data_IF_738486745219
#
_entry.id   IF_738486745219
#
_cell.length_a   1.000
_cell.length_b   1.000
_cell.length_c   1.000
_cell.angle_alpha   90.00
_cell.angle_beta   90.00
_cell.angle_gamma   90.00
#
_symmetry.space_group_name_H-M   'P 1'
#
loop_
_entity.id
_entity.type
_entity.pdbx_description
1 polymer ?
#
# COMPACT_ATOMS: atom_id res chain seq x y z
N UNK A 1 -2.79 12.73 16.62
CA UNK A 1 -2.65 11.58 15.92
C UNK A 1 -3.45 10.59 16.71
N UNK A 2 -4.57 9.64 15.51
CA UNK A 2 -5.13 8.60 16.63
C UNK A 2 -4.48 7.49 17.11
N UNK A 3 -5.00 7.17 17.99
CA UNK A 3 -5.20 5.67 18.70
C UNK A 3 -4.46 4.73 18.36
N UNK A 4 -5.22 5.05 17.00
CA UNK A 4 -5.02 3.20 16.30
C UNK A 4 -4.07 3.12 15.40
N UNK A 5 -2.61 4.28 15.52
CA UNK A 5 -1.34 3.54 15.07
C UNK A 5 0.08 3.47 15.90
N UNK A 6 -0.70 3.67 17.27
CA UNK A 6 0.45 3.34 18.51
C UNK A 6 1.41 2.22 18.64
N UNK A 7 1.20 1.66 18.28
CA UNK A 7 1.95 -0.13 18.11
C UNK A 7 1.38 -0.96 17.13
N UNK A 8 1.86 -0.66 15.79
CA UNK A 8 1.90 -1.65 14.58
C UNK A 8 2.32 -2.73 14.99
N UNK A 9 1.94 -3.88 14.42
CA UNK A 9 2.65 -5.62 14.00
C UNK A 9 2.82 -5.55 12.78
N UNK A 10 3.43 -5.35 12.14
CA UNK A 10 4.03 -5.65 10.54
C UNK A 10 4.29 -6.78 10.16
N UNK A 11 3.33 -7.67 9.49
CA UNK A 11 3.38 -8.65 9.13
C UNK A 11 4.24 -8.80 7.42
N UNK A 12 5.87 -8.99 7.56
CA UNK A 12 6.82 -8.57 6.89
C UNK A 12 7.78 -9.64 6.37
N UNK A 13 7.34 -10.94 5.64
CA UNK A 13 8.53 -11.66 5.44
C UNK A 13 9.53 -11.67 4.52
N UNK A 14 9.33 -10.44 3.71
CA UNK A 14 10.30 -9.91 2.84
C UNK A 14 11.13 -8.94 3.58
N UNK A 15 11.22 -8.82 4.66
CA UNK A 15 12.02 -7.30 5.52
C UNK A 15 11.68 -5.85 4.72
N UNK A 16 10.50 -5.43 3.89
CA UNK A 16 10.17 -4.22 3.49
C UNK A 16 10.26 -3.17 4.50
N UNK A 17 9.30 -3.55 5.28
CA UNK A 17 8.91 -2.82 6.44
C UNK A 17 9.79 -2.52 7.81
N UNK A 18 10.91 -3.75 7.90
CA UNK A 18 11.42 -3.25 9.00
C UNK A 18 12.74 -2.17 8.45
N UNK A 19 13.19 -2.70 6.97
CA UNK A 19 13.77 -1.45 6.41
C UNK A 19 13.24 -0.06 6.53
N UNK A 20 12.10 0.25 6.45
CA UNK A 20 11.25 1.15 6.31
C UNK A 20 11.10 2.18 7.55
N UNK A 21 11.12 0.94 8.73
CA UNK A 21 11.16 1.80 9.70
C UNK A 21 12.51 2.12 10.17
N UNK A 22 13.86 1.41 10.29
CA UNK A 22 15.04 2.04 10.05
C UNK A 22 15.27 2.90 9.66
N UNK A 23 14.98 3.14 8.53
CA UNK A 23 14.99 4.41 7.46
C UNK A 23 14.41 5.49 8.00
N UNK A 24 13.15 5.42 8.48
CA UNK A 24 12.09 6.74 9.26
C UNK A 24 13.41 7.06 10.85
N UNK A 25 13.22 6.18 11.17
CA UNK A 25 14.42 6.11 12.98
C UNK A 25 15.23 6.65 13.04
N UNK A 26 16.09 6.47 12.03
CA UNK A 26 17.46 6.53 11.85
C UNK A 26 18.57 7.36 13.25
N UNK A 27 17.91 8.30 13.82
CA UNK A 27 18.81 9.08 14.83
C UNK A 27 18.72 7.96 16.31
N UNK A 28 17.90 7.88 16.62
CA UNK A 28 17.24 7.09 17.71
C UNK A 28 16.67 5.60 18.22
N UNK A 29 16.63 4.87 17.04
CA UNK A 29 15.91 3.51 16.90
C UNK A 29 16.97 2.45 17.57
N UNK A 30 15.83 1.95 18.60
CA UNK A 30 17.07 0.57 19.21
C UNK A 30 16.15 -0.56 19.00
N UNK A 31 16.84 -1.52 17.99
CA UNK A 31 16.65 -3.08 17.44
C UNK A 31 17.14 -3.77 18.38
N UNK A 32 15.76 -4.78 18.79
CA UNK A 32 15.35 -6.01 19.88
C UNK A 32 14.95 -6.52 19.50
N UNK A 33 15.15 -8.30 19.92
CA UNK A 33 14.43 -9.87 19.65
C UNK A 33 13.94 -10.00 21.16
N UNK A 34 13.15 -10.58 20.99
CA UNK A 34 12.20 -11.21 22.30
C UNK A 34 13.14 -12.59 22.46
N UNK A 35 14.31 -12.71 22.16
CA UNK A 35 15.07 -13.68 22.30
C UNK A 35 16.22 -12.94 23.41
N UNK A 36 16.43 -11.46 23.00
CA UNK A 36 18.12 -10.98 23.83
C UNK A 36 17.59 -10.95 25.15
N UNK A 37 18.70 -11.56 26.35
CA UNK A 37 18.15 -11.56 27.48
C UNK A 37 18.68 -9.35 28.08
N UNK A 38 18.82 -8.73 27.17
CA UNK A 38 18.49 -7.40 27.77
C UNK A 38 17.58 -6.95 27.07
N UNK A 39 16.55 -7.28 26.42
CA UNK A 39 15.41 -6.69 26.17
C UNK A 39 14.51 -5.84 27.32
N UNK A 40 14.44 -5.78 28.33
CA UNK A 40 13.92 -5.21 29.27
C UNK A 40 14.42 -3.93 29.46
N UNK A 41 15.78 -4.18 29.83
CA UNK A 41 16.45 -2.73 30.17
C UNK A 41 16.91 -2.13 29.13
N UNK A 42 16.79 -2.57 27.64
CA UNK A 42 17.13 -1.71 26.74
C UNK A 42 15.49 -1.01 26.53
N UNK A 43 14.36 -1.82 26.40
CA UNK A 43 12.82 -0.83 26.95
C UNK A 43 13.38 -0.27 27.55
N UNK A 44 13.75 -0.70 28.59
CA UNK A 44 12.98 0.92 30.04
C UNK A 44 13.94 1.83 29.96
N UNK A 45 15.03 1.69 29.12
CA UNK A 45 16.17 3.06 28.94
C UNK A 45 15.49 3.97 27.84
N UNK A 46 14.54 3.08 26.73
CA UNK A 46 14.35 3.64 26.04
C UNK A 46 12.53 4.57 25.94
N UNK A 47 11.89 3.56 26.78
CA UNK A 47 10.61 4.18 27.34
C UNK A 47 11.13 5.50 28.03
N UNK A 48 12.20 5.50 29.09
CA UNK A 48 12.91 6.95 29.73
C UNK A 48 12.81 8.25 28.69
N UNK A 49 13.50 7.70 27.69
CA UNK A 49 14.28 9.03 26.63
C UNK A 49 13.43 9.09 25.74
N UNK A 50 12.04 8.48 25.47
CA UNK A 50 11.14 8.56 24.16
C UNK A 50 11.82 8.05 22.77
N UNK A 51 12.73 7.04 23.04
CA UNK A 51 13.46 6.76 21.67
C UNK A 51 12.55 5.32 21.24
N UNK A 52 12.70 5.66 19.91
CA UNK A 52 11.74 4.43 19.15
C UNK A 52 12.20 2.98 18.98
N UNK A 53 11.68 2.13 19.07
CA UNK A 53 12.40 0.78 19.16
C UNK A 53 11.64 0.08 18.11
N UNK A 54 12.33 -1.12 17.50
CA UNK A 54 11.71 -1.80 16.57
C UNK A 54 11.97 -3.40 16.97
N UNK A 55 11.31 -4.18 17.63
CA UNK A 55 10.72 -5.04 17.78
C UNK A 55 10.53 -6.66 16.68
N UNK A 56 11.96 -7.03 16.36
CA UNK A 56 12.67 -7.98 15.44
C UNK A 56 11.63 -9.39 15.30
N UNK A 57 11.66 -9.91 14.90
CA UNK A 57 11.38 -11.30 14.54
C UNK A 57 10.01 -12.13 15.57
N UNK A 58 9.14 -11.26 15.83
CA UNK A 58 8.38 -11.85 16.75
C UNK A 58 7.30 -13.05 16.72
N UNK A 59 7.44 -13.93 17.42
CA UNK A 59 6.56 -15.04 16.86
C UNK A 59 4.95 -15.34 16.78
N UNK A 60 3.95 -16.24 16.98
CA UNK A 60 2.65 -15.69 17.07
C UNK A 60 2.63 -15.66 19.22
N UNK A 61 4.09 -15.16 20.07
CA UNK A 61 3.28 -15.46 21.13
C UNK A 61 4.12 -14.26 21.70
N UNK A 62 3.95 -13.23 21.95
CA UNK A 62 4.48 -12.11 22.64
C UNK A 62 4.73 -12.12 24.12
N UNK A 63 5.49 -11.95 24.59
CA UNK A 63 6.12 -11.87 26.05
C UNK A 63 5.21 -10.75 27.12
N UNK A 64 4.76 -11.42 28.24
CA UNK A 64 3.45 -11.14 29.11
C UNK A 64 4.36 -9.57 29.62
N UNK A 65 5.57 -9.46 29.62
CA UNK A 65 6.37 -8.54 30.32
C UNK A 65 6.18 -7.02 29.47
N UNK A 66 5.98 -6.98 27.95
CA UNK A 66 4.99 -6.39 27.35
C UNK A 66 3.77 -5.46 27.23
N UNK A 67 2.81 -6.14 27.68
CA UNK A 67 1.60 -5.85 28.22
C UNK A 67 1.54 -4.75 28.64
N UNK A 68 2.11 -3.81 29.45
CA UNK A 68 1.83 -2.70 30.21
C UNK A 68 2.39 -1.97 28.87
N UNK A 69 3.53 -1.92 27.81
CA UNK A 69 3.49 -1.17 27.08
C UNK A 69 2.50 -1.16 25.53
N UNK A 70 2.14 -2.48 25.69
CA UNK A 70 1.18 -2.96 24.48
C UNK A 70 -0.57 -2.07 25.23
N UNK A 71 -0.59 -1.87 26.07
CA UNK A 71 -2.27 -1.23 26.50
C UNK A 71 -1.96 0.26 26.99
N UNK A 72 -0.69 0.53 26.88
CA UNK A 72 -0.80 1.63 27.30
C UNK A 72 -1.00 2.08 28.87
N UNK A 73 -0.38 1.09 29.73
CA UNK A 73 -1.31 1.12 31.27
C UNK A 73 -0.18 1.84 31.85
N UNK A 74 -0.22 2.88 31.49
CA UNK A 74 0.24 4.29 32.71
C UNK A 74 0.21 4.80 33.98
N UNK A 75 0.37 5.09 35.39
CA UNK A 75 -0.23 5.33 36.33
C UNK A 75 0.33 7.05 36.58
N UNK A 76 -0.58 7.85 37.58
CA UNK A 76 0.18 9.16 37.79
C UNK A 76 0.95 8.99 39.20
N UNK A 77 2.25 9.35 39.32
CA UNK A 77 3.21 9.06 40.45
C UNK A 77 3.70 10.57 40.63
N UNK A 78 3.42 11.05 41.38
CA UNK A 78 4.17 12.65 41.85
C UNK A 78 3.62 13.51 40.66
N UNK A 79 2.63 13.63 39.98
CA UNK A 79 2.34 14.37 38.70
C UNK A 79 2.89 13.62 37.53
N UNK A 80 3.81 12.72 37.40
CA UNK A 80 5.01 12.07 36.29
C UNK A 80 3.82 11.03 36.11
N UNK A 81 3.62 11.03 34.66
CA UNK A 81 3.38 9.57 33.55
C UNK A 81 3.88 8.51 33.99
N UNK A 82 3.70 7.51 34.98
CA UNK A 82 4.60 6.32 34.70
C UNK A 82 3.82 4.89 34.13
N UNK A 83 4.94 3.86 33.77
CA UNK A 83 5.05 2.44 33.47
C UNK A 83 5.35 1.22 34.19
N UNK A 84 5.05 0.49 34.70
CA UNK A 84 5.36 -0.54 35.17
C UNK A 84 5.82 -1.60 34.41
N UNK A 85 6.99 -1.77 33.69
CA UNK A 85 7.68 -3.14 33.41
C UNK A 85 8.58 -3.69 33.76
N UNK A 86 7.92 -5.33 34.08
CA UNK A 86 8.72 -5.99 34.64
C UNK A 86 8.12 -5.40 36.46
N UNK A 87 9.30 -5.85 37.04
CA UNK A 87 9.54 -5.29 38.55
C UNK A 87 10.18 -3.93 38.35
N UNK A 88 9.95 -3.03 37.77
CA UNK A 88 10.73 -1.77 37.79
C UNK A 88 9.68 -0.72 37.49
N UNK A 89 9.32 0.46 37.99
CA UNK A 89 8.62 1.55 37.32
C UNK A 89 9.52 2.52 36.84
N UNK A 90 8.80 2.91 35.72
CA UNK A 90 9.63 3.92 35.14
C UNK A 90 8.52 5.27 34.48
N UNK A 91 9.63 6.12 34.31
CA UNK A 91 8.78 7.35 33.69
C UNK A 91 8.69 7.23 32.32
N UNK A 92 7.20 7.11 32.07
CA UNK A 92 6.65 6.98 30.71
C UNK A 92 7.32 8.19 29.67
N UNK A 93 7.62 8.66 28.36
CA UNK A 93 7.84 9.41 27.96
C UNK A 93 6.59 9.02 26.87
N UNK A 94 5.97 10.18 26.17
CA UNK A 94 5.17 10.50 25.27
C UNK A 94 5.48 10.65 24.10
N UNK A 95 6.74 10.59 23.61
CA UNK A 95 7.39 10.76 22.31
C UNK A 95 7.82 9.13 22.27
N UNK A 96 7.98 7.86 22.58
CA UNK A 96 8.08 6.46 22.81
C UNK A 96 7.46 5.86 21.58
N UNK A 97 7.99 5.41 20.77
CA UNK A 97 7.39 4.64 19.55
C UNK A 97 7.95 3.29 20.19
N UNK A 98 6.68 1.95 19.45
CA UNK A 98 7.17 1.09 19.46
C UNK A 98 5.96 0.44 18.45
N UNK A 99 7.29 -0.22 17.53
CA UNK A 99 7.21 -0.85 15.91
C UNK A 99 7.77 -2.36 16.43
N UNK A 100 6.62 -3.77 15.52
CA UNK A 100 6.78 -4.82 15.68
C UNK A 100 6.74 -5.56 14.82
N UNK A 101 8.05 -6.19 14.35
CA UNK A 101 7.39 -6.74 12.48
C UNK A 101 7.84 -8.81 12.98
N UNK A 102 7.14 -9.12 12.39
CA UNK A 102 7.13 -11.00 11.97
C UNK A 102 7.50 -11.50 10.22
N UNK A 103 8.23 -12.15 10.20
CA UNK A 103 8.29 -12.84 9.72
C UNK A 103 7.76 -14.03 8.96
N UNK A 104 6.79 -14.33 9.89
CA UNK A 104 6.05 -15.44 9.49
C UNK A 104 4.68 -14.49 8.67
N UNK A 105 4.62 -15.48 7.62
CA UNK A 105 3.78 -14.68 6.26
C UNK A 105 1.76 -14.81 6.74
N UNK A 106 1.77 -16.08 7.82
CA UNK A 106 0.43 -16.84 7.84
C UNK A 106 0.69 -16.73 9.51
N UNK A 107 0.61 -15.56 10.69
CA UNK A 107 1.26 -15.99 11.98
C UNK A 107 -0.67 -15.95 12.55
N UNK A 108 -0.99 -17.28 13.50
CA UNK A 108 -2.13 -17.16 14.08
C UNK A 108 -1.84 -16.64 15.30
N UNK A 109 -2.40 -15.11 15.44
CA UNK A 109 -2.69 -14.75 16.39
C UNK A 109 -4.28 -14.78 17.12
N UNK A 110 -4.18 -15.10 18.49
CA UNK A 110 -4.89 -15.20 19.31
C UNK A 110 -5.66 -13.97 19.43
N UNK A 111 -7.16 -13.71 19.65
CA UNK A 111 -7.94 -12.63 19.99
C UNK A 111 -7.75 -11.74 20.62
N UNK A 112 -6.43 -12.21 21.70
CA UNK A 112 -6.25 -11.43 22.85
C UNK A 112 -5.16 -10.44 22.40
N UNK A 113 -4.25 -11.08 21.34
CA UNK A 113 -3.01 -9.97 20.85
C UNK A 113 -3.73 -9.21 19.98
N UNK A 114 -4.55 -9.56 18.85
CA UNK A 114 -5.13 -8.73 17.77
C UNK A 114 -5.61 -7.29 18.25
N UNK A 115 -6.25 -7.40 19.69
CA UNK A 115 -6.90 -6.63 20.16
C UNK A 115 -5.95 -5.87 21.07
N UNK A 116 -4.69 -5.75 21.61
CA UNK A 116 -3.56 -5.22 21.87
C UNK A 116 -2.60 -3.94 20.23
N UNK A 117 -2.54 -4.78 19.65
CA UNK A 117 -2.09 -4.21 18.40
C UNK A 117 -2.69 -4.46 17.14
N UNK A 118 -2.13 -3.28 16.26
CA UNK A 118 -2.58 -3.03 14.98
C UNK A 118 -2.07 -4.07 13.95
N UNK A 119 -2.62 -4.58 13.69
CA UNK A 119 -2.02 -5.75 13.19
C UNK A 119 -2.14 -5.18 11.05
N UNK A 120 -0.83 -4.86 11.01
CA UNK A 120 -0.77 -4.58 8.97
C UNK A 120 0.36 -5.48 7.89
N UNK A 121 -0.32 -5.93 7.38
CA UNK A 121 0.18 -7.13 6.15
C UNK A 121 1.02 -6.59 5.48
N UNK A 122 2.11 -6.37 5.45
CA UNK A 122 3.39 -5.95 4.71
C UNK A 122 3.80 -6.66 3.53
N UNK A 123 3.13 -7.96 3.21
CA UNK A 123 3.33 -9.39 2.24
C UNK A 123 2.90 -8.20 1.04
N UNK A 124 4.31 -8.96 0.20
CA UNK A 124 4.25 -8.39 -1.42
C UNK A 124 3.35 -8.97 -2.04
N UNK A 125 1.98 -8.64 -2.50
CA UNK A 125 1.22 -9.09 -3.70
C UNK A 125 1.77 -9.37 -4.94
N UNK A 126 1.11 -10.69 -5.64
CA UNK A 126 2.12 -10.62 -6.92
C UNK A 126 1.82 -9.59 -7.77
N UNK A 127 0.90 -8.52 -7.77
CA UNK A 127 0.74 -7.73 -9.06
C UNK A 127 1.78 -6.97 -8.28
N UNK A 128 1.84 -6.19 -6.90
CA UNK A 128 3.12 -5.85 -6.06
C UNK A 128 4.54 -5.58 -6.70
N UNK A 129 4.78 -7.12 -7.13
CA UNK A 129 5.74 -7.84 -7.09
C UNK A 129 6.23 -7.55 -8.53
N UNK A 130 4.92 -7.86 -10.03
CA UNK A 130 5.03 -7.53 -11.04
C UNK A 130 5.00 -6.21 -11.62
N UNK A 131 4.33 -5.38 -10.70
CA UNK A 131 4.75 -3.93 -10.87
C UNK A 131 6.14 -3.59 -10.80
N UNK A 132 6.62 -4.20 -9.36
CA UNK A 132 8.21 -3.57 -9.26
C UNK A 132 9.05 -4.12 -10.07
N UNK A 133 9.18 -5.64 -10.78
CA UNK A 133 10.38 -6.11 -11.61
C UNK A 133 9.81 -5.16 -12.65
N UNK A 134 8.97 -4.80 -13.52
CA UNK A 134 8.38 -3.57 -14.52
C UNK A 134 9.20 -2.43 -14.32
N UNK A 135 8.74 -1.98 -13.42
CA UNK A 135 10.15 -0.92 -12.71
C UNK A 135 11.45 -0.97 -13.32
N UNK A 136 11.91 -2.07 -12.47
CA UNK A 136 13.23 -2.22 -13.14
C UNK A 136 13.55 -2.35 -14.16
N UNK A 137 12.91 -3.21 -14.90
CA UNK A 137 12.91 -3.46 -16.64
C UNK A 137 12.59 -1.96 -17.42
N UNK A 138 11.40 -1.71 -16.89
CA UNK A 138 11.51 -0.12 -17.63
C UNK A 138 12.50 0.72 -17.68
N UNK A 139 13.18 0.73 -16.25
CA UNK A 139 14.58 1.51 -15.44
C UNK A 139 15.78 0.76 -16.52
N UNK A 140 16.21 -0.49 -16.91
CA UNK A 140 17.09 -0.81 -17.66
C UNK A 140 17.19 -0.20 -19.24
N UNK A 141 15.88 -0.70 -19.70
CA UNK A 141 15.44 -0.85 -20.91
C UNK A 141 15.24 1.00 -21.48
N UNK A 142 15.02 1.44 -20.86
CA UNK A 142 14.11 3.50 -20.82
C UNK A 142 14.71 3.86 -19.87
N UNK A 143 15.70 4.11 -19.87
CA UNK A 143 16.54 5.27 -18.52
C UNK A 143 15.77 6.59 -18.65
N UNK A 144 15.29 6.82 -19.87
CA UNK A 144 14.68 8.44 -20.32
C UNK A 144 13.14 8.31 -19.47
N UNK A 145 12.64 7.02 -19.79
CA UNK A 145 11.25 7.37 -19.34
C UNK A 145 11.29 7.39 -17.62
N UNK A 146 12.24 6.38 -17.00
CA UNK A 146 12.49 6.29 -15.66
C UNK A 146 13.29 7.51 -15.21
N UNK A 147 13.84 8.37 -15.33
CA UNK A 147 14.02 9.42 -15.19
C UNK A 147 12.93 10.83 -15.38
N UNK A 148 12.27 10.77 -16.35
CA UNK A 148 11.09 11.53 -16.71
C UNK A 148 10.23 10.96 -15.16
N UNK A 149 9.99 9.78 -15.30
CA UNK A 149 8.78 9.65 -14.04
C UNK A 149 9.23 9.82 -13.03
N UNK A 150 10.63 9.68 -12.48
CA UNK A 150 11.34 10.36 -11.19
C UNK A 150 10.81 11.82 -10.99
N UNK A 151 11.05 12.81 -11.98
CA UNK A 151 11.16 14.28 -11.74
C UNK A 151 9.40 14.43 -11.57
N UNK A 152 8.64 13.70 -12.30
CA UNK A 152 7.35 13.59 -12.01
C UNK A 152 6.81 13.61 -10.82
N UNK A 153 7.68 12.43 -10.55
CA UNK A 153 7.36 12.14 -8.91
C UNK A 153 7.28 13.30 -7.87
N UNK A 154 8.66 13.87 -7.95
CA UNK A 154 9.26 14.53 -7.25
C UNK A 154 8.59 16.57 -7.50
N UNK A 155 8.01 16.58 -8.89
CA UNK A 155 7.04 17.41 -8.99
C UNK A 155 6.23 17.55 -8.50
N UNK A 156 5.57 16.06 -8.42
CA UNK A 156 4.05 15.92 -8.16
C UNK A 156 4.25 15.84 -6.41
N UNK A 157 4.79 15.65 -6.04
CA UNK A 157 5.23 15.89 -4.11
C UNK A 157 5.45 17.25 -4.20
N UNK A 158 5.75 18.08 -4.59
CA UNK A 158 6.44 19.87 -4.78
C UNK A 158 5.45 20.67 -4.69
N UNK A 159 4.25 20.03 -5.94
CA UNK A 159 2.50 20.40 -5.98
C UNK A 159 1.74 20.63 -4.82
N UNK A 160 1.98 19.21 -4.77
CA UNK A 160 1.29 19.33 -3.22
C UNK A 160 1.35 19.20 -2.18
N UNK A 161 2.59 19.76 -1.44
CA UNK A 161 2.97 20.57 -0.43
C UNK A 161 2.88 21.69 -0.73
N UNK A 162 3.01 22.56 -2.10
CA UNK A 162 2.71 23.64 -2.33
C UNK A 162 0.92 24.51 -2.32
N UNK A 163 0.37 23.33 -2.75
CA UNK A 163 -0.93 22.91 -2.68
C UNK A 163 -1.54 23.59 -0.64
N UNK A 164 -1.10 22.40 0.03
CA UNK A 164 -1.28 22.45 0.98
C UNK A 164 -0.80 24.07 1.77
N UNK A 165 0.58 24.17 1.13
CA UNK A 165 1.04 26.12 2.03
C UNK A 165 0.37 26.76 1.84
N UNK A 166 -0.47 26.66 0.43
CA UNK A 166 -1.87 27.37 0.06
C UNK A 166 -2.61 27.86 0.50
N UNK A 167 -3.58 26.67 0.66
CA UNK A 167 -4.63 26.80 1.77
C UNK A 167 -4.11 26.83 3.15
N UNK A 168 -3.16 26.70 3.62
CA UNK A 168 -2.60 26.83 5.56
C UNK A 168 -2.60 28.50 5.11
N UNK A 169 -1.94 29.15 3.99
CA UNK A 169 -2.45 30.77 3.73
C UNK A 169 -3.55 31.56 4.00
N UNK A 170 -4.43 30.81 2.95
CA UNK A 170 -5.80 30.95 2.71
C UNK A 170 -6.49 31.53 4.12
N UNK A 171 -6.04 29.78 4.95
CA UNK A 171 -6.96 29.56 5.98
C UNK A 171 -6.53 30.74 7.27
N UNK A 172 -5.11 30.77 7.57
CA UNK A 172 -4.88 31.58 8.21
C UNK A 172 -4.86 33.68 7.61
N UNK A 173 -4.83 33.84 6.44
CA UNK A 173 -5.57 34.73 5.85
C UNK A 173 -6.99 35.17 6.23
N UNK A 174 -8.10 34.08 5.95
CA UNK A 174 -9.15 34.23 6.53
C UNK A 174 -9.25 34.38 8.49
N UNK A 175 -8.60 33.46 8.85
CA UNK A 175 -8.78 34.08 10.44
C UNK A 175 -8.37 34.93 10.68
N UNK A 176 -7.64 35.44 10.28
CA UNK A 176 -7.17 37.08 10.53
C UNK A 176 -7.97 38.37 10.33
N UNK A 177 -8.94 37.57 9.17
CA UNK A 177 -9.77 38.87 8.72
C UNK A 177 -11.24 38.87 9.47
N UNK A 178 -11.31 38.01 10.08
CA UNK A 178 -12.49 37.94 10.98
C UNK A 178 -13.12 38.85 12.14
N UNK A 179 -12.49 39.63 12.14
CA UNK A 179 -12.19 40.67 12.45
C UNK A 179 -12.52 42.53 11.37
N UNK A 180 -12.28 42.20 11.03
CA UNK A 180 -12.14 43.71 10.05
C UNK A 180 -12.66 43.09 8.69
N UNK A 181 -13.47 44.19 7.92
CA UNK A 181 -14.43 43.40 6.68
C UNK A 181 -13.13 43.03 5.44
N UNK A 182 -12.99 41.98 5.03
CA UNK A 182 -12.33 41.05 4.08
C UNK A 182 -12.03 42.05 3.40
N UNK A 183 -13.12 42.55 3.00
CA UNK A 183 -13.04 43.50 1.81
C UNK A 183 -12.72 44.88 1.24
N UNK A 184 -12.43 45.27 2.44
CA UNK A 184 -11.20 46.76 2.90
C UNK A 184 -9.69 46.39 3.17
N UNK A 185 -9.43 44.53 3.16
CA UNK A 185 -7.69 44.58 3.59
C UNK A 185 -7.54 43.98 2.15
N UNK A 186 -6.75 44.85 1.80
CA UNK A 186 -6.36 44.87 -0.02
C UNK A 186 -5.36 43.48 -0.33
N UNK A 187 -4.32 43.75 1.12
CA UNK A 187 -3.21 42.42 0.92
C UNK A 187 -3.94 41.06 1.19
N UNK A 188 -5.31 40.89 2.01
CA UNK A 188 -6.22 39.76 1.67
C UNK A 188 -6.37 39.06 0.65
N UNK A 189 -6.83 40.11 -0.15
CA UNK A 189 -7.18 40.08 -1.47
C UNK A 189 -6.34 39.64 -2.52
N UNK A 190 -5.25 40.42 -2.97
CA UNK A 190 -4.19 40.17 -3.43
C UNK A 190 -3.61 38.83 -3.49
N UNK A 191 -3.35 38.06 -1.84
CA UNK A 191 -3.58 36.78 -1.76
C UNK A 191 -4.26 35.85 -2.19
N UNK A 192 -5.71 36.15 -1.78
CA UNK A 192 -6.39 35.04 -2.09
C UNK A 192 -6.28 34.93 -4.18
N UNK A 193 -5.80 36.09 -4.99
CA UNK A 193 -6.39 36.23 -6.14
C UNK A 193 -4.66 35.31 -6.91
N UNK A 194 -3.65 35.35 -6.15
CA UNK A 194 -2.50 35.31 -6.79
C UNK A 194 -2.60 33.46 -6.18
N UNK A 195 -3.49 33.17 -5.26
CA UNK A 195 -3.06 32.06 -4.95
C UNK A 195 -3.92 31.03 -5.80
N UNK A 196 -5.39 31.64 -6.16
CA UNK A 196 -6.10 31.24 -7.13
C UNK A 196 -5.45 30.87 -8.29
N UNK A 197 -4.62 31.97 -8.77
CA UNK A 197 -4.13 31.54 -10.34
C UNK A 197 -2.92 29.95 -10.23
N UNK A 198 -2.25 29.97 -8.97
CA UNK A 198 -1.08 28.91 -8.32
C UNK A 198 -1.94 28.01 -8.53
N UNK A 199 -3.59 27.70 -7.82
CA UNK A 199 -3.78 26.45 -8.05
C UNK A 199 -4.63 26.14 -9.40
N UNK A 200 -4.87 27.02 -10.39
CA UNK A 200 -5.13 26.53 -11.64
C UNK A 200 -3.87 26.16 -12.29
N UNK A 201 -2.89 26.90 -12.39
CA UNK A 201 -1.77 26.71 -13.17
C UNK A 201 -1.29 25.30 -12.33
N UNK A 202 -1.44 24.73 -10.94
CA UNK A 202 -1.07 23.26 -10.40
C UNK A 202 -1.95 22.29 -11.03
N UNK A 203 -3.14 22.82 -11.32
CA UNK A 203 -4.66 21.87 -11.89
C UNK A 203 -3.90 21.18 -13.22
N UNK A 204 -3.63 22.24 -14.04
CA UNK A 204 -3.24 21.84 -15.21
C UNK A 204 -2.36 21.30 -15.52
N UNK A 205 -0.84 21.40 -14.75
CA UNK A 205 0.18 20.35 -15.11
C UNK A 205 -0.19 19.38 -14.32
N UNK A 206 -1.09 19.04 -13.22
CA UNK A 206 -1.19 17.70 -12.74
C UNK A 206 -1.75 16.92 -13.91
N UNK A 207 -2.93 17.46 -14.34
CA UNK A 207 -3.85 17.08 -15.77
C UNK A 207 -2.43 16.73 -17.24
N UNK A 208 -1.58 17.44 -16.97
CA UNK A 208 -0.56 16.97 -18.53
C UNK A 208 -0.10 15.89 -18.09
N UNK A 209 0.20 15.72 -16.39
CA UNK A 209 1.28 14.89 -15.80
C UNK A 209 0.04 13.21 -16.07
N UNK A 210 -1.11 13.38 -15.99
CA UNK A 210 -1.92 12.30 -16.28
C UNK A 210 -2.18 11.78 -17.31
N UNK A 211 -1.64 12.59 -18.55
CA UNK A 211 -1.96 11.92 -19.81
C UNK A 211 -0.85 11.24 -20.29
N UNK A 212 0.51 11.13 -19.27
CA UNK A 212 1.75 11.15 -20.15
C UNK A 212 1.19 9.05 -20.92
N UNK A 213 0.72 9.43 -21.93
CA UNK A 213 0.50 8.11 -22.69
C UNK A 213 1.76 7.22 -23.27
N UNK A 214 2.95 7.62 -23.63
CA UNK A 214 4.12 6.59 -23.74
C UNK A 214 4.60 6.11 -22.56
N UNK A 215 4.33 6.75 -21.71
CA UNK A 215 4.81 5.84 -20.35
C UNK A 215 3.93 4.70 -19.84
N UNK A 216 2.45 4.94 -20.00
CA UNK A 216 1.24 3.88 -20.28
C UNK A 216 1.91 3.15 -21.14
N UNK A 217 1.81 3.36 -22.45
CA UNK A 217 2.06 2.55 -23.00
C UNK A 217 3.02 1.08 -23.45
N UNK A 218 4.08 1.88 -23.10
CA UNK A 218 5.48 1.32 -22.71
C UNK A 218 5.42 0.47 -21.60
N UNK A 219 4.69 0.55 -20.61
CA UNK A 219 4.91 -0.22 -19.19
C UNK A 219 3.52 -1.30 -19.81
N UNK A 220 2.81 -0.98 -20.52
CA UNK A 220 1.40 -2.08 -21.00
C UNK A 220 2.18 -3.16 -21.91
N UNK A 221 3.12 -2.49 -22.91
CA UNK A 221 3.70 -3.39 -24.10
C UNK A 221 4.99 -4.73 -23.04
N UNK A 222 5.28 -4.17 -22.10
CA UNK A 222 6.47 -4.58 -21.74
C UNK A 222 5.82 -5.54 -20.51
N UNK A 223 4.61 -5.36 -19.86
CA UNK A 223 3.35 -6.28 -18.93
C UNK A 223 3.10 -7.53 -20.15
N UNK A 224 3.08 -7.22 -21.20
CA UNK A 224 2.82 -8.43 -21.51
C UNK A 224 3.58 -9.37 -22.39
N UNK A 225 5.03 -8.60 -22.52
CA UNK A 225 6.42 -8.92 -23.06
C UNK A 225 6.59 -9.82 -21.74
N UNK A 226 6.49 -9.05 -20.68
CA UNK A 226 7.39 -9.86 -19.43
C UNK A 226 5.76 -10.90 -18.99
N UNK A 227 4.86 -10.81 -18.96
CA UNK A 227 3.40 -12.01 -18.82
C UNK A 227 3.71 -13.53 -19.83
N UNK A 228 4.26 -12.75 -20.88
CA UNK A 228 4.57 -14.06 -22.14
C UNK A 228 6.03 -14.99 -21.47
N UNK A 229 6.81 -14.43 -21.46
CA UNK A 229 8.19 -14.61 -20.48
C UNK A 229 7.99 -15.17 -19.72
N UNK A 230 7.39 -14.86 -18.41
CA UNK A 230 7.64 -15.56 -17.16
C UNK A 230 6.46 -16.89 -17.57
N UNK A 231 5.36 -16.76 -18.70
CA UNK A 231 4.33 -18.12 -18.61
C UNK A 231 5.06 -19.29 -19.35
N UNK A 232 6.08 -18.62 -20.10
CA UNK A 232 6.89 -19.87 -20.77
C UNK A 232 8.09 -20.28 -19.81
N UNK A 233 8.42 -19.63 -18.65
CA UNK A 233 9.38 -19.99 -17.94
C UNK A 233 8.21 -20.84 -17.07
N UNK A 234 7.21 -20.89 -16.33
CA UNK A 234 6.24 -21.67 -15.99
C UNK A 234 6.02 -22.79 -16.74
N UNK A 235 5.56 -23.06 -17.68
CA UNK A 235 6.02 -24.29 -18.17
C UNK A 235 7.32 -24.73 -18.65
N UNK A 236 8.49 -24.74 -18.59
CA UNK A 236 9.82 -25.30 -18.06
C UNK A 236 9.50 -25.79 -16.79
N UNK A 237 9.26 -24.88 -15.65
CA UNK A 237 9.42 -25.00 -14.43
C UNK A 237 8.74 -26.07 -13.70
N UNK A 238 8.19 -27.09 -14.19
CA UNK A 238 7.45 -28.02 -13.41
C UNK A 238 8.65 -28.86 -13.02
N UNK A 239 10.12 -28.54 -13.39
CA UNK A 239 11.48 -28.82 -12.61
C UNK A 239 12.44 -27.83 -11.82
N UNK A 240 12.01 -27.80 -10.71
CA UNK A 240 12.98 -26.48 -10.10
C UNK A 240 13.45 -25.04 -10.72
N UNK A 241 12.41 -24.66 -9.70
CA UNK A 241 13.38 -22.57 -9.47
C UNK A 241 13.79 -22.27 -8.20
N UNK A 242 14.67 -22.46 -7.93
CA UNK A 242 15.66 -21.49 -6.60
C UNK A 242 15.84 -20.18 -6.84
N UNK A 243 15.55 -19.00 -6.87
CA UNK A 243 15.62 -17.56 -6.74
C UNK A 243 16.12 -16.93 -5.23
N UNK A 244 17.44 -16.64 -4.63
CA UNK A 244 17.72 -16.41 -3.80
C UNK A 244 17.07 -16.77 -2.62
N UNK A 245 17.92 -17.39 -1.83
CA UNK A 245 17.42 -17.38 -0.31
C UNK A 245 15.91 -17.43 0.29
N UNK A 246 15.20 -17.24 -0.43
CA UNK A 246 13.73 -18.13 -0.05
C UNK A 246 12.95 -18.71 -0.65
N UNK A 247 12.73 -19.81 -0.31
CA UNK A 247 11.85 -21.19 0.06
C UNK A 247 9.96 -20.72 -0.62
N UNK A 248 9.96 -20.81 -1.51
CA UNK A 248 8.25 -20.42 -1.92
C UNK A 248 8.22 -21.58 -2.60
N UNK A 249 6.93 -22.87 -1.97
CA UNK A 249 6.77 -23.96 -2.00
C UNK A 249 5.32 -23.35 -2.62
N UNK A 250 4.82 -23.36 -4.46
CA UNK A 250 3.36 -22.93 -4.52
C UNK A 250 2.97 -24.02 -4.80
N UNK A 251 1.93 -25.21 -3.98
CA UNK A 251 1.38 -26.41 -4.41
C UNK A 251 0.12 -25.90 -5.46
N UNK A 252 0.04 -26.03 -6.56
CA UNK A 252 -1.30 -25.77 -7.83
C UNK A 252 -2.03 -27.05 -7.75
N UNK A 253 -3.07 -27.19 -7.03
CA UNK A 253 -3.81 -28.15 -7.61
C UNK A 253 -4.56 -28.06 -8.85
N UNK A 254 -4.30 -28.99 -9.40
CA UNK A 254 -4.96 -29.06 -10.89
C UNK A 254 -6.03 -29.35 -10.88
N UNK A 255 -7.21 -28.00 -11.84
CA UNK A 255 -8.55 -28.27 -11.87
C UNK A 255 -8.40 -28.55 -13.83
N UNK A 256 -8.15 -29.96 -13.47
CA UNK A 256 -8.23 -29.90 -15.25
C UNK A 256 -9.86 -30.31 -15.82
N UNK A 257 -10.50 -29.16 -16.69
CA UNK A 257 -12.26 -29.83 -17.15
C UNK A 257 -12.52 -28.15 -18.50
N UNK A 258 -11.92 -27.08 -18.16
CA UNK A 258 -12.98 -26.36 -19.27
C UNK A 258 -12.16 -25.48 -20.37
N UNK A 259 -10.83 -25.58 -20.37
CA UNK A 259 -9.96 -25.27 -21.25
C UNK A 259 -10.58 -25.96 -22.78
N UNK A 260 -10.43 -26.97 -22.88
CA UNK A 260 -10.40 -27.78 -24.25
C UNK A 260 -11.88 -27.47 -24.73
N UNK A 261 -13.21 -27.04 -23.67
CA UNK A 261 -14.14 -27.26 -24.75
C UNK A 261 -14.51 -26.02 -25.38
N UNK A 262 -13.82 -24.62 -25.18
CA UNK A 262 -13.64 -23.26 -25.63
C UNK A 262 -13.47 -22.99 -27.00
N UNK A 263 -12.25 -23.92 -27.19
CA UNK A 263 -11.47 -23.74 -28.23
C UNK A 263 -11.92 -24.76 -29.44
N UNK A 264 -12.97 -25.81 -29.06
CA UNK A 264 -13.16 -26.84 -29.98
C UNK A 264 -14.53 -25.73 -30.79
N UNK A 265 -15.41 -25.23 -30.14
CA UNK A 265 -16.53 -24.21 -30.11
C UNK A 265 -16.09 -22.93 -30.96
N UNK A 266 -14.78 -22.53 -30.99
CA UNK A 266 -14.13 -21.34 -31.74
C UNK A 266 -13.86 -21.62 -32.83
N UNK A 267 -13.67 -23.19 -33.38
CA UNK A 267 -13.38 -23.85 -34.44
C UNK A 267 -14.27 -24.03 -35.27
N UNK A 268 -15.35 -24.82 -34.59
CA UNK A 268 -16.46 -25.05 -35.15
C UNK A 268 -17.24 -23.79 -35.84
N UNK A 269 -17.40 -22.63 -34.76
CA UNK A 269 -18.12 -21.11 -35.66
C UNK A 269 -17.45 -20.28 -36.58
N UNK A 270 -15.59 -20.56 -36.66
CA UNK A 270 -15.13 -19.98 -37.51
C UNK A 270 -15.05 -21.01 -39.25
N UNK A 271 -15.60 -21.74 -39.19
CA UNK A 271 -16.13 -23.13 -40.22
C UNK A 271 -17.07 -22.53 -40.71
N UNK A 272 -18.28 -22.17 -39.60
CA UNK A 272 -19.84 -21.60 -40.68
C UNK A 272 -20.03 -20.18 -40.86
N UNK A 273 -19.31 -19.38 -40.73
CA UNK A 273 -18.93 -18.35 -40.42
C UNK A 273 -18.70 -17.36 -42.34
N UNK A 274 -17.59 -19.00 -42.85
CA UNK A 274 -17.12 -18.17 -44.59
C UNK A 274 -18.25 -18.61 -45.57
N UNK A 275 -19.60 -19.54 -45.55
CA UNK A 275 -20.41 -19.95 -46.08
C UNK A 275 -21.49 -18.94 -46.40
N UNK A 276 -21.66 -18.23 -45.56
CA UNK A 276 -22.95 -17.43 -45.46
C UNK A 276 -22.84 -15.65 -45.45
N UNK A 277 -21.98 -15.23 -45.70
CA UNK A 277 -21.51 -13.82 -45.54
C UNK A 277 -21.79 -13.18 -46.64
N UNK A 278 -23.00 -13.41 -47.84
CA UNK A 278 -23.03 -12.48 -49.40
C UNK A 278 -24.33 -11.50 -49.23
N UNK A 279 -25.20 -12.18 -48.52
CA UNK A 279 -26.53 -11.69 -48.36
C UNK A 279 -27.14 -10.67 -47.25
N UNK A 280 -26.61 -10.84 -46.08
CA UNK A 280 -27.18 -10.26 -44.83
C UNK A 280 -26.52 -8.95 -44.47
N UNK A 281 -25.56 -8.49 -45.58
CA UNK A 281 -24.65 -7.35 -44.59
C UNK A 281 -25.39 -6.00 -45.12
N UNK A 282 -26.68 -5.60 -45.59
CA UNK A 282 -27.79 -4.55 -45.58
C UNK A 282 -28.92 -4.09 -45.05
N UNK A 283 -29.06 -4.80 -43.87
CA UNK A 283 -30.26 -5.20 -43.13
C UNK A 283 -30.16 -4.69 -41.78
N UNK A 284 -29.03 -5.17 -41.35
CA UNK A 284 -28.85 -5.09 -39.53
C UNK A 284 -27.98 -3.30 -39.21
N UNK A 285 -27.56 -2.78 -39.76
CA UNK A 285 -27.58 -1.21 -39.33
C UNK A 285 -28.85 -0.10 -38.90
N UNK A 286 -29.81 -1.03 -38.99
CA UNK A 286 -30.94 -0.21 -38.81
C UNK A 286 -31.46 -0.58 -37.58
N UNK A 287 -31.05 -1.54 -36.72
CA UNK A 287 -31.85 -2.32 -35.62
C UNK A 287 -30.81 -1.42 -34.89
N UNK A 288 -29.25 -1.11 -34.51
CA UNK A 288 -28.54 -1.26 -33.32
C UNK A 288 -28.57 -0.01 -32.85
N UNK A 289 -29.33 0.91 -33.45
CA UNK A 289 -30.05 2.50 -32.25
C UNK A 289 -30.84 1.99 -31.65
N UNK A 290 -31.49 1.11 -31.31
CA UNK A 290 -32.77 1.06 -30.81
C UNK A 290 -32.53 0.49 -29.13
N UNK A 291 -31.42 -0.63 -28.98
CA UNK A 291 -31.32 -1.14 -27.84
C UNK A 291 -30.24 -0.74 -26.50
N UNK A 292 -29.88 0.73 -27.36
CA UNK A 292 -29.22 1.29 -26.20
C UNK A 292 -29.97 2.10 -24.77
N UNK A 293 -30.80 1.22 -24.47
CA UNK A 293 -31.24 1.69 -23.21
C UNK A 293 -32.41 0.36 -22.44
N UNK A 294 -31.49 -0.51 -21.57
CA UNK A 294 -32.09 -1.15 -20.54
C UNK A 294 -31.28 -2.01 -19.66
N UNK A 295 -31.47 -1.89 -18.56
CA UNK A 295 -31.18 -3.22 -17.71
C UNK A 295 -30.20 -3.45 -16.88
N UNK A 296 -29.67 -2.64 -15.80
CA UNK A 296 -29.68 -3.40 -14.30
C UNK A 296 -28.03 -4.82 -14.29
N UNK A 297 -27.13 -3.92 -14.12
CA UNK A 297 -26.23 -5.16 -13.08
C UNK A 297 -26.19 -5.07 -12.14
N UNK A 298 -26.67 -6.22 -11.04
CA UNK A 298 -26.95 -7.08 -9.64
C UNK A 298 -26.81 -8.20 -9.81
N UNK A 299 -25.33 -8.26 -9.58
CA UNK A 299 -25.71 -10.12 -8.87
C UNK A 299 -24.14 -9.85 -7.27
N UNK A 300 -25.03 -10.33 -6.54
CA UNK A 300 -24.57 -10.54 -5.14
C UNK A 300 -24.28 -11.99 -5.21
N UNK A 301 -22.82 -12.49 -4.84
CA UNK A 301 -22.76 -13.67 -4.63
C UNK A 301 -22.18 -13.90 -3.20
N UNK A 302 -23.04 -14.94 -2.53
CA UNK A 302 -23.24 -15.10 -1.36
C UNK A 302 -22.35 -16.56 -1.00
N UNK A 303 -21.12 -15.86 -0.05
CA UNK A 303 -20.41 -16.76 0.36
C UNK A 303 -20.94 -17.97 1.75
N UNK A 304 -21.16 -19.70 1.63
CA UNK A 304 -21.29 -20.54 2.28
C UNK A 304 -20.33 -20.99 3.10
N UNK A 305 -20.17 -20.88 4.55
CA UNK A 305 -18.96 -21.58 5.35
C UNK A 305 -19.62 -23.24 5.49
N UNK A 306 -18.95 -24.34 4.88
CA UNK A 306 -19.37 -25.75 5.59
C UNK A 306 -17.94 -25.71 6.61
N UNK A 307 -18.54 -25.87 8.20
CA UNK A 307 -17.61 -26.81 8.44
C UNK A 307 -17.56 -28.39 8.71
N UNK A 308 -16.48 -28.96 9.11
CA UNK A 308 -16.63 -29.99 9.29
C UNK A 308 -15.95 -30.36 11.19
N UNK A 309 -16.68 -31.11 11.81
CA UNK A 309 -16.51 -31.45 13.02
C UNK A 309 -14.90 -32.29 13.11
#
# INVERSE_FOLDING_TARGET
>A
MDALLFRPLLIDPQGQASKWVKNMEKENLSIVKLTDPDLLRTLENSVQFGWPVLLEDVGEELDPSLEPLLQRKTFKHGGIDMVQLGDSSIEFNKDFRLYITTKLRNPHYLPEISTKVSLINFMITPEGLEDQLLGIVVAQERPDLEEARQQLIVQTAANKKSLQELEDKILFTLAQSEGSNILENEEATEVLDSSKFLVDDIKAKQKCTHTNFDTRKFQKDMKILLAERLFIKDRILERKMVIGEVEVIATVKKRNGKRKQMEDKRIKHKMVKTDADATHAQSMELLELNTMSSSLYTDTDVITLEYQS
#
